data_IF_587387263948
#
_entry.id   IF_587387263948
#
_cell.length_a   1.000
_cell.length_b   1.000
_cell.length_c   1.000
_cell.angle_alpha   90.00
_cell.angle_beta   90.00
_cell.angle_gamma   90.00
#
_symmetry.space_group_name_H-M   'P 1'
#
loop_
_entity.id
_entity.type
_entity.pdbx_description
1 polymer ?
#
# COMPACT_ATOMS: atom_id res chain seq x y z
N UNK A 1 -73.96 -18.56 40.70
CA UNK A 1 -73.17 -18.62 39.13
C UNK A 1 -72.86 -17.34 38.92
N UNK A 2 -73.64 -16.51 38.50
CA UNK A 2 -73.00 -15.09 38.13
C UNK A 2 -71.83 -14.41 39.24
N UNK A 3 -72.29 -14.14 40.55
CA UNK A 3 -71.11 -13.87 41.58
C UNK A 3 -70.21 -14.44 41.74
N UNK A 4 -69.93 -15.72 41.71
CA UNK A 4 -68.30 -16.88 41.70
C UNK A 4 -67.83 -16.52 40.58
N UNK A 5 -68.02 -16.66 39.64
CA UNK A 5 -67.73 -15.74 38.52
C UNK A 5 -66.91 -14.87 38.43
N UNK A 6 -67.78 -13.76 37.93
CA UNK A 6 -66.90 -12.32 38.81
C UNK A 6 -65.83 -12.54 39.79
N UNK A 7 -66.29 -12.65 41.28
CA UNK A 7 -64.85 -13.11 42.19
C UNK A 7 -63.81 -14.02 41.47
N UNK A 8 -64.14 -14.86 40.61
CA UNK A 8 -63.10 -15.72 39.93
C UNK A 8 -62.13 -15.11 39.26
N UNK A 9 -62.96 -14.25 38.13
CA UNK A 9 -62.41 -13.45 36.88
C UNK A 9 -61.77 -12.14 37.55
N UNK A 10 -62.46 -11.92 38.70
CA UNK A 10 -61.31 -10.61 39.48
C UNK A 10 -59.72 -10.69 40.10
N UNK A 11 -59.98 -12.42 40.60
CA UNK A 11 -58.78 -13.19 41.31
C UNK A 11 -58.17 -13.38 40.24
N UNK A 12 -58.43 -13.66 38.70
CA UNK A 12 -57.63 -13.74 37.75
C UNK A 12 -56.67 -12.92 36.86
N UNK A 13 -57.59 -11.84 36.83
CA UNK A 13 -57.12 -10.32 36.14
C UNK A 13 -55.86 -10.09 36.51
N UNK A 14 -55.26 -10.28 37.65
CA UNK A 14 -53.78 -9.23 38.10
C UNK A 14 -52.71 -10.97 38.13
N UNK A 15 -53.58 -12.28 37.56
CA UNK A 15 -51.92 -13.06 37.22
C UNK A 15 -52.12 -12.82 35.41
N UNK A 16 -52.85 -12.55 34.98
CA UNK A 16 -53.09 -12.13 33.24
C UNK A 16 -52.31 -10.75 32.92
N UNK A 17 -52.09 -10.11 33.73
CA UNK A 17 -51.48 -8.95 33.54
C UNK A 17 -49.86 -8.99 34.03
N UNK A 18 -49.68 -9.49 34.81
CA UNK A 18 -48.46 -10.33 35.65
C UNK A 18 -47.83 -11.20 34.54
N UNK A 19 -48.67 -12.26 33.72
CA UNK A 19 -47.51 -13.03 32.72
C UNK A 19 -47.61 -12.35 31.53
N UNK A 20 -48.25 -11.19 31.21
CA UNK A 20 -47.54 -10.62 29.99
C UNK A 20 -46.81 -9.39 30.13
N UNK A 21 -46.74 -9.43 31.33
CA UNK A 21 -45.61 -8.52 31.66
C UNK A 21 -44.37 -9.54 32.05
N UNK A 22 -44.36 -10.16 32.35
CA UNK A 22 -43.05 -11.32 32.02
C UNK A 22 -43.06 -12.01 30.72
N UNK A 23 -43.61 -11.88 29.91
CA UNK A 23 -43.65 -12.11 28.47
C UNK A 23 -43.07 -11.32 27.64
N UNK A 24 -43.30 -9.58 28.15
CA UNK A 24 -42.79 -8.74 27.71
C UNK A 24 -41.17 -8.29 28.02
N UNK A 25 -40.85 -8.35 29.29
CA UNK A 25 -39.76 -8.68 29.70
C UNK A 25 -39.14 -9.78 29.12
N UNK A 26 -39.14 -10.96 29.10
CA UNK A 26 -38.76 -12.07 28.47
C UNK A 26 -38.38 -11.86 26.98
N UNK A 27 -39.03 -11.19 26.49
CA UNK A 27 -39.04 -10.57 24.87
C UNK A 27 -37.69 -9.11 25.12
N UNK A 28 -37.65 -8.48 25.63
CA UNK A 28 -37.18 -7.70 25.48
C UNK A 28 -35.36 -8.44 26.33
N UNK A 29 -35.22 -8.68 26.99
CA UNK A 29 -34.18 -9.82 27.42
C UNK A 29 -33.04 -10.51 26.12
N UNK A 30 -34.59 -11.50 25.42
CA UNK A 30 -33.56 -12.19 24.21
C UNK A 30 -33.51 -11.33 23.56
N UNK A 31 -34.08 -10.11 23.23
CA UNK A 31 -33.50 -8.84 22.10
C UNK A 31 -32.48 -8.30 22.54
N UNK A 32 -31.93 -7.70 23.65
CA UNK A 32 -30.85 -7.21 24.67
C UNK A 32 -29.99 -8.83 23.98
N UNK A 33 -29.74 -10.13 24.71
CA UNK A 33 -28.85 -10.98 24.61
C UNK A 33 -28.52 -10.71 22.62
N UNK A 34 -29.96 -11.10 21.83
CA UNK A 34 -28.99 -11.28 20.43
C UNK A 34 -28.37 -10.13 20.53
N UNK A 35 -28.54 -8.86 20.56
CA UNK A 35 -27.66 -7.80 20.43
C UNK A 35 -26.61 -7.88 20.70
N UNK A 36 -26.10 -8.25 21.81
CA UNK A 36 -24.80 -8.09 22.49
C UNK A 36 -24.03 -9.41 21.96
N UNK A 37 -24.77 -10.55 21.47
CA UNK A 37 -23.72 -11.48 20.79
C UNK A 37 -23.68 -10.99 19.77
N UNK A 38 -24.19 -10.65 18.94
CA UNK A 38 -24.60 -9.86 17.49
C UNK A 38 -22.81 -8.94 17.52
N UNK A 39 -22.82 -7.69 18.47
CA UNK A 39 -21.47 -6.91 18.75
C UNK A 39 -20.54 -8.24 19.03
N UNK A 40 -20.51 -8.95 20.30
CA UNK A 40 -19.55 -10.04 20.36
C UNK A 40 -19.15 -10.80 18.91
N UNK A 41 -19.42 -10.74 17.99
CA UNK A 41 -19.55 -11.59 17.25
C UNK A 41 -18.31 -11.04 16.02
N UNK A 42 -19.25 -9.52 16.13
CA UNK A 42 -18.67 -8.22 15.06
C UNK A 42 -17.29 -7.74 15.60
N UNK A 43 -17.07 -7.54 17.19
CA UNK A 43 -15.52 -7.57 17.78
C UNK A 43 -14.70 -8.17 17.37
N UNK A 44 -15.02 -9.62 17.55
CA UNK A 44 -14.08 -10.80 17.08
C UNK A 44 -13.81 -11.23 15.55
N UNK A 45 -15.02 -10.54 15.43
CA UNK A 45 -14.58 -10.44 13.43
C UNK A 45 -13.64 -9.73 13.43
N UNK A 46 -13.38 -8.14 13.28
CA UNK A 46 -12.66 -7.27 13.57
C UNK A 46 -11.45 -7.65 14.30
N UNK A 47 -11.34 -7.98 16.12
CA UNK A 47 -10.03 -8.52 16.27
C UNK A 47 -9.63 -9.61 15.26
N UNK A 48 -9.87 -10.42 14.60
CA UNK A 48 -9.92 -12.04 13.53
C UNK A 48 -9.13 -11.59 12.48
N UNK A 49 -9.52 -9.74 12.10
CA UNK A 49 -8.89 -8.84 10.71
C UNK A 49 -7.74 -8.36 11.32
N UNK A 50 -7.65 -7.65 12.60
CA UNK A 50 -6.76 -7.29 12.93
C UNK A 50 -5.74 -7.93 13.11
N UNK A 51 -5.55 -9.64 13.68
CA UNK A 51 -4.73 -10.75 13.99
C UNK A 51 -4.53 -11.34 12.82
N UNK A 52 -5.61 -11.19 11.91
CA UNK A 52 -5.17 -12.11 10.49
C UNK A 52 -4.51 -11.37 9.70
N UNK A 53 -3.89 -10.24 10.01
CA UNK A 53 -2.79 -9.43 9.45
C UNK A 53 -1.22 -10.09 10.11
N UNK A 54 -1.65 -10.54 11.35
CA UNK A 54 -0.26 -11.51 12.22
C UNK A 54 -0.20 -12.74 11.19
N UNK A 55 -0.64 -13.23 10.37
CA UNK A 55 -0.28 -14.53 10.11
C UNK A 55 1.16 -14.63 9.50
N UNK A 56 1.67 -15.47 10.01
CA UNK A 56 3.29 -15.61 10.16
C UNK A 56 3.20 -15.96 8.58
N UNK A 57 2.61 -16.62 7.79
CA UNK A 57 2.42 -17.57 6.51
C UNK A 57 1.67 -16.44 5.69
N UNK A 58 1.26 -15.47 5.58
CA UNK A 58 0.67 -14.39 4.95
C UNK A 58 2.45 -12.93 4.64
N UNK A 59 2.77 -12.76 6.14
CA UNK A 59 3.52 -12.48 5.72
C UNK A 59 5.41 -12.76 4.50
N UNK A 60 5.32 -14.48 4.80
CA UNK A 60 6.36 -14.78 4.49
C UNK A 60 6.20 -14.94 2.97
N UNK A 61 5.17 -15.13 2.43
CA UNK A 61 4.45 -15.31 0.92
C UNK A 61 4.75 -13.96 0.82
N UNK A 62 4.12 -12.65 1.32
CA UNK A 62 4.82 -11.42 1.10
C UNK A 62 6.23 -11.20 0.84
N UNK A 63 6.74 -11.51 1.76
CA UNK A 63 8.38 -11.20 1.67
C UNK A 63 9.16 -12.30 0.68
N UNK A 64 8.35 -13.03 0.82
CA UNK A 64 9.37 -13.82 -0.74
C UNK A 64 8.57 -13.24 -2.14
N UNK A 65 8.22 -13.07 -2.30
CA UNK A 65 6.94 -11.89 -3.33
C UNK A 65 7.93 -10.85 -3.89
N UNK A 66 7.91 -10.16 -3.10
CA UNK A 66 8.85 -9.29 -2.56
C UNK A 66 10.43 -9.02 -3.05
N UNK A 67 11.24 -10.14 -2.44
CA UNK A 67 12.39 -10.58 -3.08
C UNK A 67 12.94 -10.82 -4.40
N UNK A 68 11.82 -11.84 -4.93
CA UNK A 68 11.56 -12.00 -6.02
C UNK A 68 11.46 -10.97 -7.60
N UNK A 69 10.51 -9.89 -7.24
CA UNK A 69 10.33 -8.81 -7.54
C UNK A 69 11.62 -7.99 -7.65
N UNK A 70 12.32 -7.97 -6.47
CA UNK A 70 13.37 -7.11 -6.23
C UNK A 70 14.77 -7.57 -7.22
N UNK A 71 14.45 -9.01 -7.48
CA UNK A 71 16.07 -9.49 -7.37
C UNK A 71 15.45 -9.44 -9.36
N UNK A 72 14.09 -9.59 -9.79
CA UNK A 72 13.80 -9.69 -11.51
C UNK A 72 14.03 -7.82 -11.90
N UNK A 73 14.17 -6.63 -10.92
CA UNK A 73 14.22 -5.65 -11.42
C UNK A 73 15.28 -5.23 -11.13
N UNK A 74 16.49 -5.26 -10.32
CA UNK A 74 17.64 -5.43 -10.40
C UNK A 74 18.74 -6.29 -11.94
N UNK A 75 17.93 -7.26 -11.91
CA UNK A 75 17.93 -8.02 -13.07
C UNK A 75 18.24 -7.40 -14.68
N UNK A 76 16.96 -6.54 -15.05
CA UNK A 76 16.17 -5.96 -15.96
C UNK A 76 16.95 -5.12 -15.70
N UNK A 77 17.39 -3.55 -14.28
CA UNK A 77 18.22 -2.66 -14.47
C UNK A 77 19.66 -2.65 -14.70
N UNK A 78 20.17 -4.22 -14.65
CA UNK A 78 21.68 -4.36 -15.09
C UNK A 78 21.22 -4.54 -16.59
N UNK A 79 20.43 -5.46 -16.96
CA UNK A 79 20.40 -5.58 -18.84
C UNK A 79 20.38 -4.00 -18.90
N UNK A 80 19.18 -3.19 -19.14
CA UNK A 80 19.18 -1.73 -19.30
C UNK A 80 20.63 -0.63 -19.43
N UNK A 81 21.15 -0.97 -18.38
CA UNK A 81 22.63 -0.67 -18.00
C UNK A 81 23.61 -0.73 -18.95
N UNK A 82 23.74 -1.75 -19.34
CA UNK A 82 24.61 -2.83 -20.36
C UNK A 82 24.26 -2.65 -21.98
N UNK A 83 22.48 -2.45 -22.62
CA UNK A 83 22.26 -2.43 -23.27
C UNK A 83 22.61 -0.41 -23.46
N UNK A 84 22.46 0.37 -22.18
CA UNK A 84 22.64 2.04 -22.70
C UNK A 84 24.28 2.14 -22.86
N UNK A 85 24.51 1.55 -22.10
CA UNK A 85 26.54 1.39 -22.25
C UNK A 85 26.83 1.41 -23.27
N UNK A 86 26.47 -0.20 -24.58
CA UNK A 86 26.57 -0.74 -25.65
C UNK A 86 25.98 1.08 -26.66
N UNK A 87 24.70 0.82 -26.86
CA UNK A 87 24.54 2.03 -27.67
C UNK A 87 24.92 3.43 -27.12
N UNK A 88 25.81 4.07 -26.50
CA UNK A 88 26.31 5.21 -25.80
C UNK A 88 27.77 5.19 -27.04
N UNK A 89 28.22 3.54 -26.77
CA UNK A 89 29.59 3.27 -27.94
C UNK A 89 29.16 3.30 -28.85
N UNK A 90 28.12 2.82 -29.77
CA UNK A 90 27.73 3.11 -30.60
C UNK A 90 27.58 4.21 -31.26
N UNK A 91 26.46 5.73 -30.48
CA UNK A 91 26.70 6.38 -31.24
C UNK A 91 27.95 7.29 -31.02
N UNK A 92 28.81 7.58 -29.56
CA UNK A 92 30.25 7.80 -30.30
C UNK A 92 30.83 7.41 -31.31
N UNK A 93 31.04 6.08 -31.79
CA UNK A 93 31.66 5.87 -32.77
C UNK A 93 30.56 6.23 -34.32
N UNK A 94 29.19 6.23 -34.05
CA UNK A 94 29.01 6.90 -35.26
C UNK A 94 29.18 8.68 -35.30
N UNK A 95 29.38 9.26 -34.14
CA UNK A 95 29.66 10.67 -34.23
C UNK A 95 31.11 11.02 -34.54
N UNK A 96 32.28 10.15 -34.46
CA UNK A 96 33.29 10.11 -34.72
C UNK A 96 33.49 9.69 -36.36
N UNK A 97 32.74 9.17 -36.86
CA UNK A 97 32.63 8.69 -38.59
C UNK A 97 31.72 10.11 -39.10
N UNK A 98 30.99 10.30 -38.23
CA UNK A 98 30.29 11.83 -39.32
C UNK A 98 31.27 13.14 -39.01
N UNK A 99 32.28 12.87 -37.46
CA UNK A 99 32.93 14.53 -37.42
C UNK A 99 34.06 13.79 -38.71
N UNK A 100 34.53 12.83 -38.88
CA UNK A 100 35.73 12.48 -40.22
C UNK A 100 34.95 12.89 -42.04
N UNK A 101 33.73 12.73 -41.76
CA UNK A 101 32.90 12.81 -42.90
C UNK A 101 33.22 14.46 -42.94
N UNK A 102 32.44 15.11 -42.34
CA UNK A 102 32.11 16.38 -42.18
C UNK A 102 33.76 17.50 -41.98
N UNK A 103 34.87 16.81 -41.64
CA UNK A 103 35.61 17.40 -41.98
C UNK A 103 36.33 17.91 -40.51
N UNK A 104 35.48 17.43 -39.57
CA UNK A 104 35.77 18.27 -38.05
C UNK A 104 37.03 18.03 -37.41
N UNK A 105 37.97 17.80 -37.15
CA UNK A 105 39.02 18.17 -36.28
C UNK A 105 38.42 17.80 -34.98
N UNK A 106 39.01 16.49 -34.56
CA UNK A 106 39.36 16.17 -32.72
C UNK A 106 39.87 17.40 -32.21
N UNK A 107 39.04 18.18 -31.41
CA UNK A 107 39.78 19.14 -30.25
C UNK A 107 41.13 18.18 -29.52
N UNK A 108 42.26 18.62 -29.69
CA UNK A 108 43.71 18.82 -28.98
C UNK A 108 43.36 19.46 -27.73
N UNK A 109 43.22 18.65 -26.44
CA UNK A 109 43.40 19.72 -25.44
C UNK A 109 44.82 20.22 -25.23
N UNK A 110 45.67 19.73 -25.82
CA UNK A 110 47.14 20.28 -25.52
C UNK A 110 46.92 21.87 -26.47
N UNK A 111 46.33 22.62 -27.26
CA UNK A 111 46.09 23.56 -27.64
C UNK A 111 44.99 24.31 -27.37
N UNK A 112 44.44 24.04 -25.80
CA UNK A 112 43.72 24.58 -25.08
C UNK A 112 44.09 26.25 -24.55
N UNK A 113 45.45 26.09 -24.04
CA UNK A 113 46.17 27.00 -23.39
C UNK A 113 47.49 27.63 -23.99
N UNK A 114 47.50 26.79 -25.24
CA UNK A 114 48.91 27.17 -26.24
C UNK A 114 48.73 29.14 -26.33
N UNK A 115 47.27 29.92 -26.38
CA UNK A 115 47.59 31.36 -26.18
C UNK A 115 47.52 32.04 -24.99
N UNK A 116 47.92 31.30 -23.98
CA UNK A 116 47.57 32.10 -22.91
C UNK A 116 49.10 33.05 -22.30
N UNK A 117 50.02 33.36 -23.08
CA UNK A 117 51.26 33.67 -22.58
C UNK A 117 51.95 34.93 -23.30
N UNK A 118 50.80 35.42 -24.33
CA UNK A 118 51.23 36.83 -24.79
C UNK A 118 50.70 37.84 -23.83
N UNK A 119 51.74 38.31 -22.80
CA UNK A 119 51.59 39.23 -22.03
C UNK A 119 52.02 40.54 -23.23
N UNK A 120 50.96 41.49 -23.31
CA UNK A 120 51.27 43.08 -24.32
C UNK A 120 52.72 43.70 -23.44
N UNK A 121 53.81 43.15 -23.82
CA UNK A 121 55.15 43.99 -23.42
C UNK A 121 54.88 45.15 -24.46
N UNK A 122 54.59 46.24 -23.86
CA UNK A 122 55.39 47.93 -23.70
C UNK A 122 56.51 47.64 -24.70
N UNK A 123 55.43 48.80 -25.67
CA UNK A 123 56.09 49.31 -27.18
C UNK A 123 57.08 50.25 -26.38
N UNK A 124 58.40 50.48 -26.02
CA UNK A 124 59.21 51.73 -25.78
C UNK A 124 59.80 52.47 -27.38
N UNK A 125 58.94 52.97 -27.54
CA UNK A 125 60.10 54.58 -28.34
C UNK A 125 59.43 55.89 -28.30
#
# INVERSE_FOLDING_TARGET
WKFMYEDLAAKVEPFKDQLEQFELEKQALLSRHKNAQNEVDKLSKEYAKVLGHQNHKQKIHHMVKLKDENLSLKNEVENLRTKDTMNRRRIEKLTEKLDALEGKKKYDPSLAFKNCWENPRETQN
#
